data_IF_062044382210
#
_entry.id   IF_062044382210
#
_cell.length_a   1.000
_cell.length_b   1.000
_cell.length_c   1.000
_cell.angle_alpha   90.00
_cell.angle_beta   90.00
_cell.angle_gamma   90.00
#
_symmetry.space_group_name_H-M   'P 1'
#
loop_
_entity.id
_entity.type
_entity.pdbx_description
1 polymer ?
#
# COMPACT_ATOMS: atom_id res chain seq x y z
N UNK A 1 6.20 -17.77 -11.87
CA UNK A 1 4.36 -17.07 -12.28
C UNK A 1 4.25 -16.07 -12.71
N UNK A 2 3.73 -15.62 -13.50
CA UNK A 2 3.13 -14.52 -14.28
C UNK A 2 2.32 -13.43 -13.23
N UNK A 3 2.24 -11.99 -13.73
CA UNK A 3 1.08 -11.32 -13.56
C UNK A 3 -0.39 -11.86 -13.83
N UNK A 4 -0.91 -11.80 -12.73
CA UNK A 4 -2.24 -12.30 -13.24
C UNK A 4 -3.66 -12.05 -13.82
N UNK A 5 -3.46 -11.06 -14.19
CA UNK A 5 -4.30 -9.96 -15.20
C UNK A 5 -3.40 -8.90 -16.19
N UNK A 6 -4.06 -8.44 -17.23
CA UNK A 6 -3.39 -7.43 -17.81
C UNK A 6 -4.29 -6.00 -16.94
N UNK A 7 -3.78 -5.24 -15.99
CA UNK A 7 -4.36 -4.03 -15.91
C UNK A 7 -4.27 -2.99 -16.47
N UNK A 8 -5.39 -2.47 -16.36
CA UNK A 8 -5.94 -1.55 -17.83
C UNK A 8 -6.02 -0.32 -16.87
N UNK A 9 -6.45 -0.49 -15.23
CA UNK A 9 -5.96 1.14 -14.29
C UNK A 9 -5.33 0.67 -13.18
N UNK A 10 -4.42 0.94 -12.62
CA UNK A 10 -4.39 0.77 -11.25
C UNK A 10 -4.37 1.99 -10.20
N UNK A 11 -5.02 2.03 -9.59
CA UNK A 11 -5.60 3.75 -8.36
C UNK A 11 -4.91 2.37 -7.22
N UNK A 12 -4.02 3.63 -6.46
CA UNK A 12 -3.81 3.99 -4.70
C UNK A 12 -4.39 4.55 -4.20
N UNK A 13 -4.89 3.91 -2.75
CA UNK A 13 -5.99 4.61 -1.32
C UNK A 13 -4.92 4.92 -0.78
N UNK A 14 -5.53 5.10 0.08
CA UNK A 14 -4.85 6.23 1.54
C UNK A 14 -5.65 5.83 2.69
N UNK A 15 -6.13 4.46 2.76
CA UNK A 15 -7.33 4.43 3.79
C UNK A 15 -7.12 3.60 5.12
N UNK A 16 -5.94 3.55 5.84
CA UNK A 16 -5.30 3.24 7.03
C UNK A 16 -5.22 4.55 7.83
N UNK A 17 -5.64 4.75 8.84
CA UNK A 17 -6.20 5.88 9.68
C UNK A 17 -4.91 6.57 10.41
N UNK A 18 -3.82 5.15 11.07
CA UNK A 18 -3.00 5.02 11.34
C UNK A 18 -1.36 5.61 10.48
N UNK A 19 -1.69 5.31 9.51
CA UNK A 19 -0.37 5.46 8.53
C UNK A 19 -0.50 6.69 8.56
N UNK A 20 -1.53 7.18 7.78
CA UNK A 20 -2.18 8.99 7.32
C UNK A 20 -2.05 9.49 8.46
N UNK A 21 -2.30 9.30 9.68
CA UNK A 21 -1.81 10.08 10.87
C UNK A 21 -0.84 10.09 11.09
N UNK A 22 0.25 9.13 11.16
CA UNK A 22 1.89 9.36 11.53
C UNK A 22 2.20 10.07 10.49
N UNK A 23 2.08 9.78 9.12
CA UNK A 23 2.89 10.83 7.95
C UNK A 23 2.39 12.41 8.83
N UNK A 24 0.88 12.75 8.34
CA UNK A 24 0.88 13.68 8.74
C UNK A 24 1.56 14.51 9.90
N UNK A 25 1.33 13.84 11.48
CA UNK A 25 2.06 13.66 12.50
C UNK A 25 3.34 14.28 12.05
N UNK A 26 4.24 13.49 11.12
CA UNK A 26 6.04 13.73 10.58
C UNK A 26 5.71 15.05 9.88
N UNK A 27 4.75 15.81 8.92
CA UNK A 27 5.62 16.61 8.39
C UNK A 27 4.35 17.88 8.41
N UNK A 28 3.44 17.44 9.73
CA UNK A 28 2.09 18.94 10.14
C UNK A 28 1.99 18.73 11.58
N UNK A 29 2.76 17.62 11.95
CA UNK A 29 2.75 18.04 14.15
C UNK A 29 1.28 17.25 13.77
N UNK A 30 0.81 16.90 15.14
CA UNK A 30 -0.07 16.23 15.58
C UNK A 30 -1.12 16.45 15.61
N UNK A 31 -1.11 17.83 15.69
CA UNK A 31 -3.05 18.28 15.77
C UNK A 31 -3.33 19.15 14.41
N UNK A 32 -2.37 18.59 13.40
CA UNK A 32 -2.76 18.79 11.83
C UNK A 32 -2.70 17.46 11.59
N UNK A 33 -2.79 16.01 11.88
CA UNK A 33 -2.16 15.05 11.11
C UNK A 33 -2.97 14.61 10.37
N UNK A 34 -4.34 14.36 9.95
CA UNK A 34 -5.47 14.62 9.25
C UNK A 34 -5.67 15.20 8.34
N UNK A 35 -5.65 15.68 7.13
CA UNK A 35 -6.52 16.45 6.36
C UNK A 35 -7.63 16.79 6.42
N UNK A 36 -8.37 18.11 6.10
CA UNK A 36 -9.71 18.01 6.72
C UNK A 36 -10.92 16.69 5.92
N UNK A 37 -10.56 16.27 4.32
CA UNK A 37 -11.43 15.71 3.90
C UNK A 37 -10.89 13.97 3.97
N UNK A 38 -10.09 13.37 4.80
CA UNK A 38 -9.72 11.96 4.64
C UNK A 38 -10.55 11.58 5.21
N UNK A 39 -11.05 12.12 6.48
CA UNK A 39 -12.73 11.11 7.28
C UNK A 39 -13.74 11.57 6.61
N UNK A 40 -13.78 11.90 5.41
CA UNK A 40 -14.70 12.13 4.94
C UNK A 40 -15.35 11.72 3.30
N UNK A 41 -13.73 11.09 2.52
CA UNK A 41 -13.80 10.10 1.63
C UNK A 41 -12.51 9.13 1.49
N UNK A 42 -12.83 8.12 0.98
CA UNK A 42 -11.52 7.45 0.40
C UNK A 42 -10.52 7.95 -0.60
N UNK A 43 -9.61 9.06 0.38
CA UNK A 43 -8.73 9.76 -0.72
C UNK A 43 -7.68 8.29 -1.37
N UNK A 44 -7.85 8.79 -2.34
CA UNK A 44 -6.65 7.87 -3.63
C UNK A 44 -6.29 8.56 -4.77
N UNK A 45 -5.42 8.25 -5.47
CA UNK A 45 -4.60 8.57 -7.16
C UNK A 45 -4.35 7.66 -8.04
N UNK A 46 -3.97 8.17 -9.01
CA UNK A 46 -4.04 6.98 -10.08
C UNK A 46 -2.36 6.58 -10.29
N UNK A 47 -2.42 5.24 -9.45
CA UNK A 47 -0.92 4.71 -9.82
C UNK A 47 -0.40 4.45 -11.27
N UNK A 48 0.74 3.84 -11.41
CA UNK A 48 1.11 3.07 -12.73
C UNK A 48 0.86 2.25 -13.29
N UNK A 49 0.12 1.79 -13.50
CA UNK A 49 -0.06 0.00 -14.30
C UNK A 49 1.06 -0.77 -14.91
N UNK A 50 1.82 0.11 -15.86
CA UNK A 50 2.71 -0.36 -16.54
C UNK A 50 4.30 -1.02 -16.10
N UNK A 51 4.12 -0.44 -14.55
CA UNK A 51 5.10 -0.65 -13.53
C UNK A 51 4.79 -1.99 -12.45
N UNK A 52 3.78 -2.26 -12.37
CA UNK A 52 3.08 -3.29 -11.63
C UNK A 52 3.75 -4.83 -12.26
N UNK A 53 4.62 -5.48 -11.08
CA UNK A 53 5.52 -6.30 -11.53
C UNK A 53 5.08 -7.28 -10.87
N UNK A 54 5.38 -8.86 -11.06
CA UNK A 54 4.90 -9.32 -10.29
C UNK A 54 5.98 -10.17 -8.72
N UNK A 55 6.02 -10.28 -8.31
CA UNK A 55 6.65 -10.88 -7.22
C UNK A 55 8.40 -11.66 -7.40
N UNK A 56 9.03 -11.46 -6.79
CA UNK A 56 10.67 -11.62 -7.42
C UNK A 56 11.16 -10.72 -8.30
N UNK A 57 10.36 -10.18 -8.93
CA UNK A 57 11.20 -9.44 -9.94
C UNK A 57 12.27 -8.36 -9.04
N UNK A 58 13.12 -8.25 -9.62
CA UNK A 58 14.07 -7.25 -8.43
C UNK A 58 13.90 -5.91 -9.42
N UNK A 59 13.78 -4.68 -8.33
CA UNK A 59 13.27 -3.40 -8.23
C UNK A 59 14.91 -2.54 -7.74
N UNK A 60 15.01 -1.84 -9.46
CA UNK A 60 15.78 -1.07 -9.10
C UNK A 60 16.13 0.46 -8.24
N UNK A 61 16.92 0.99 -7.47
CA UNK A 61 16.59 1.87 -7.14
C UNK A 61 16.78 3.62 -7.94
N UNK A 62 15.57 4.20 -8.10
CA UNK A 62 15.49 4.94 -9.10
C UNK A 62 16.23 6.49 -8.71
N UNK A 63 16.97 6.63 -9.96
CA UNK A 63 17.70 8.38 -10.06
C UNK A 63 16.36 9.08 -10.08
N UNK A 64 16.32 10.06 -9.15
CA UNK A 64 15.57 11.31 -9.79
C UNK A 64 16.02 12.65 -9.43
N UNK A 65 14.72 13.87 -9.11
CA UNK A 65 15.39 14.99 -8.34
C UNK A 65 14.68 14.96 -7.38
N UNK A 66 16.24 15.69 -6.41
CA UNK A 66 15.45 15.59 -5.04
C UNK A 66 16.20 17.34 -4.29
N UNK A 67 15.50 17.24 -3.89
CA UNK A 67 15.92 19.00 -2.58
C UNK A 67 15.90 18.25 -1.20
N UNK A 68 17.63 17.80 -0.89
CA UNK A 68 17.50 17.48 0.63
C UNK A 68 17.86 18.96 1.46
N UNK A 69 18.35 20.09 0.67
CA UNK A 69 18.71 21.40 1.42
C UNK A 69 18.06 22.14 0.62
N UNK A 70 16.51 22.80 1.73
CA UNK A 70 15.97 23.90 1.27
C UNK A 70 16.12 24.81 0.63
N UNK A 71 17.97 25.50 1.38
CA UNK A 71 18.34 26.89 0.62
C UNK A 71 19.27 26.72 -0.40
N UNK A 72 19.10 25.53 -0.92
CA UNK A 72 19.96 25.05 -2.59
C UNK A 72 19.09 24.90 -3.58
N UNK A 73 19.21 24.75 -5.05
CA UNK A 73 18.58 23.80 -6.37
C UNK A 73 18.41 22.52 -5.70
N UNK A 74 17.81 21.83 -6.85
CA UNK A 74 17.46 20.67 -6.14
C UNK A 74 18.99 19.95 -7.27
N UNK A 75 19.04 18.70 -6.86
CA UNK A 75 20.26 17.78 -7.36
C UNK A 75 19.57 16.50 -7.82
N UNK A 76 20.15 15.83 -9.11
CA UNK A 76 19.87 14.50 -9.72
C UNK A 76 20.90 13.34 -9.26
N UNK A 77 20.44 12.59 -8.85
CA UNK A 77 20.86 11.34 -8.35
C UNK A 77 20.38 10.22 -7.86
N UNK A 78 20.75 9.44 -7.30
CA UNK A 78 19.95 8.03 -6.81
C UNK A 78 19.29 8.22 -5.66
N UNK A 79 18.08 7.56 -5.05
CA UNK A 79 17.26 7.79 -3.83
C UNK A 79 18.17 7.46 -2.44
N UNK A 80 17.72 8.37 -1.49
CA UNK A 80 18.53 8.07 -0.19
C UNK A 80 17.36 7.79 0.67
N UNK A 81 16.46 8.05 0.41
CA UNK A 81 15.09 7.54 1.07
C UNK A 81 14.22 6.29 0.83
N UNK A 82 14.62 5.22 0.35
CA UNK A 82 14.05 4.14 -0.61
C UNK A 82 13.56 3.40 0.45
N UNK A 83 12.09 3.17 -0.04
CA UNK A 83 11.00 2.58 1.48
C UNK A 83 9.93 1.79 0.54
N UNK A 84 9.67 1.14 1.63
CA UNK A 84 8.66 -0.03 0.99
C UNK A 84 7.10 0.36 0.97
N UNK A 85 5.46 -0.29 1.26
CA UNK A 85 4.73 -0.12 1.74
C UNK A 85 3.91 -1.03 1.55
N UNK A 86 3.35 -2.21 2.70
CA UNK A 86 2.55 -3.08 3.03
C UNK A 86 1.43 -2.58 2.56
N UNK A 87 0.92 -2.97 1.35
CA UNK A 87 -0.80 -3.08 0.78
C UNK A 87 -1.05 -4.39 0.48
N UNK A 88 -2.24 -3.98 0.34
CA UNK A 88 -2.97 -5.63 -0.22
C UNK A 88 -3.93 -4.45 -1.52
N UNK A 89 -4.36 -5.10 -2.31
CA UNK A 89 -4.96 -5.16 -3.36
C UNK A 89 -6.09 -5.55 -4.17
N UNK A 90 -6.95 -5.36 -4.92
CA UNK A 90 -8.29 -6.29 -5.17
C UNK A 90 -8.75 -6.19 -6.43
N UNK A 91 -8.37 -6.83 -7.25
CA UNK A 91 -9.58 -6.58 -8.54
C UNK A 91 -10.67 -6.67 -8.87
N UNK A 92 -10.88 -5.54 -9.70
CA UNK A 92 -12.27 -6.07 -10.25
C UNK A 92 -12.66 -6.96 -10.99
N UNK A 93 -13.72 -7.34 -10.67
CA UNK A 93 -14.07 -8.43 -11.71
C UNK A 93 -15.03 -7.98 -13.07
N UNK A 94 -16.45 -7.71 -12.44
CA UNK A 94 -17.16 -6.89 -13.43
C UNK A 94 -16.44 -5.79 -13.03
N UNK A 95 -16.73 -5.05 -14.45
CA UNK A 95 -16.69 -3.39 -14.90
C UNK A 95 -18.25 -2.84 -14.29
N UNK A 96 -18.09 -1.41 -14.84
CA UNK A 96 -19.16 -0.69 -14.65
C UNK A 96 -19.07 0.23 -16.38
N UNK A 97 -20.19 0.41 -16.85
CA UNK A 97 -20.23 1.70 -17.70
C UNK A 97 -19.79 3.03 -17.72
N UNK A 98 -19.33 3.84 -18.58
CA UNK A 98 -19.06 4.87 -18.84
C UNK A 98 -20.12 5.70 -17.53
N UNK A 99 -19.87 6.73 -16.90
CA UNK A 99 -21.26 7.88 -16.44
C UNK A 99 -22.45 6.93 -15.70
N UNK A 100 -21.86 5.77 -15.44
CA UNK A 100 -22.64 4.66 -14.57
C UNK A 100 -22.24 4.14 -13.11
N UNK A 101 -22.22 4.90 -12.09
CA UNK A 101 -21.72 4.48 -11.01
C UNK A 101 -21.95 2.81 -10.49
N UNK A 102 -21.36 2.80 -9.71
CA UNK A 102 -21.40 1.10 -9.13
C UNK A 102 -22.24 1.63 -7.43
N UNK A 103 -22.83 1.51 -7.20
CA UNK A 103 -24.38 1.49 -5.90
C UNK A 103 -22.99 0.96 -5.04
N UNK A 104 -23.28 1.42 -3.76
CA UNK A 104 -22.41 0.85 -2.98
C UNK A 104 -22.54 -0.66 -2.46
N UNK A 105 -24.22 -0.81 -2.16
CA UNK A 105 -25.13 -2.32 -1.95
C UNK A 105 -24.47 -3.09 -3.19
N UNK A 106 -23.70 -2.85 -4.12
CA UNK A 106 -23.67 -3.92 -5.58
C UNK A 106 -21.89 -3.84 -5.73
N UNK A 107 -21.23 -2.44 -4.74
CA UNK A 107 -19.65 -3.21 -5.02
C UNK A 107 -19.12 -4.69 -4.36
N UNK A 108 -20.03 -5.16 -4.16
CA UNK A 108 -18.96 -6.68 -3.61
C UNK A 108 -19.31 -7.85 -4.87
N UNK A 109 -20.20 -7.13 -5.53
CA UNK A 109 -20.78 -8.52 -7.31
C UNK A 109 -19.46 -7.84 -7.95
N UNK A 110 -18.42 -6.54 -8.08
CA UNK A 110 -17.59 -6.50 -8.53
C UNK A 110 -16.09 -6.59 -8.47
N UNK A 111 -15.90 -7.72 -6.84
CA UNK A 111 -14.95 -7.23 -6.34
C UNK A 111 -14.52 -8.79 -6.77
N UNK A 112 -13.57 -9.17 -6.85
CA UNK A 112 -12.91 -10.61 -7.57
C UNK A 112 -12.61 -10.92 -6.51
N UNK A 113 -10.83 -10.40 -5.88
CA UNK A 113 -10.05 -11.14 -5.49
C UNK A 113 -8.90 -10.08 -5.07
N UNK A 114 -8.02 -11.00 -3.71
CA UNK A 114 -7.39 -10.11 -3.58
C UNK A 114 -5.41 -10.68 -3.68
N UNK A 115 -5.03 -9.67 -3.60
CA UNK A 115 -3.39 -10.17 -3.77
C UNK A 115 -2.49 -9.22 -2.57
N UNK A 116 -1.35 -9.28 -2.21
CA UNK A 116 -0.27 -8.91 -1.27
C UNK A 116 0.16 -7.76 -2.00
N UNK A 117 0.29 -6.89 -1.74
CA UNK A 117 0.83 -5.58 -2.94
C UNK A 117 2.13 -4.88 -2.02
N UNK A 118 3.56 -4.27 -2.71
CA UNK A 118 4.60 -3.59 -2.12
C UNK A 118 4.62 -2.54 -3.14
N UNK A 119 4.14 -0.98 -2.52
CA UNK A 119 4.25 -0.04 -3.21
C UNK A 119 5.69 0.45 -3.38
N UNK A 120 6.42 0.42 -3.52
CA UNK A 120 7.82 0.71 -3.39
C UNK A 120 8.11 2.45 -3.79
N UNK A 121 8.91 3.01 -2.73
CA UNK A 121 8.38 4.14 -2.86
C UNK A 121 10.17 5.12 -2.46
N UNK A 122 10.11 6.08 -3.40
CA UNK A 122 11.55 6.54 -3.27
C UNK A 122 10.83 8.29 -2.72
N UNK A 123 10.98 8.57 -1.28
CA UNK A 123 10.71 9.44 -0.39
C UNK A 123 10.88 11.02 -0.74
N UNK A 124 12.20 10.95 -0.72
CA UNK A 124 12.65 12.01 -1.44
C UNK A 124 12.90 12.49 -2.38
N UNK A 125 12.45 11.80 -3.75
CA UNK A 125 11.79 12.19 -4.70
C UNK A 125 10.53 12.17 -5.32
N UNK A 126 9.48 11.90 -3.97
CA UNK A 126 8.10 11.88 -3.91
C UNK A 126 7.98 13.59 -3.13
N UNK A 127 8.68 13.66 -1.97
CA UNK A 127 8.56 14.77 -1.31
C UNK A 127 9.06 16.00 -2.01
N UNK A 128 9.68 15.91 -3.17
CA UNK A 128 10.19 16.88 -4.33
C UNK A 128 8.74 17.45 -4.97
N UNK A 129 8.54 16.42 -5.41
CA UNK A 129 7.51 16.46 -6.59
C UNK A 129 5.86 16.48 -6.09
N UNK A 130 5.59 15.81 -5.44
CA UNK A 130 4.36 15.80 -5.17
C UNK A 130 3.42 16.68 -4.80
N UNK A 131 3.49 18.01 -4.94
CA UNK A 131 3.03 19.68 -4.56
C UNK A 131 3.10 20.30 -6.05
N UNK A 132 1.82 20.26 -6.56
CA UNK A 132 0.49 20.29 -5.84
C UNK A 132 -0.08 18.93 -6.56
N UNK A 133 0.38 18.10 -7.60
CA UNK A 133 -0.53 17.09 -8.25
C UNK A 133 -0.51 15.75 -7.95
N UNK A 134 0.03 15.25 -6.58
CA UNK A 134 0.43 13.67 -5.73
C UNK A 134 1.69 13.38 -6.71
N UNK A 135 1.93 11.93 -6.03
CA UNK A 135 2.88 11.08 -5.64
C UNK A 135 2.78 10.65 -7.25
N UNK A 136 4.35 10.77 -8.21
CA UNK A 136 4.43 10.40 -9.53
C UNK A 136 5.47 9.32 -9.53
N UNK A 137 6.71 10.11 -9.75
CA UNK A 137 8.22 9.67 -9.96
C UNK A 137 9.15 8.75 -8.85
N UNK A 138 8.25 9.35 -7.51
CA UNK A 138 8.29 8.95 -6.62
C UNK A 138 7.57 7.32 -5.87
N UNK A 139 6.71 6.29 -7.20
CA UNK A 139 5.96 6.06 -7.08
C UNK A 139 6.31 4.81 -8.00
N UNK A 140 6.49 5.04 -9.83
CA UNK A 140 5.68 4.84 -10.51
C UNK A 140 7.45 3.56 -11.17
N UNK A 141 8.27 3.92 -10.26
CA UNK A 141 9.60 3.09 -11.00
C UNK A 141 9.59 1.67 -10.38
N UNK A 142 8.39 1.05 -9.63
CA UNK A 142 7.87 -0.38 -9.20
C UNK A 142 7.03 -0.53 -8.40
N UNK A 143 6.18 -1.06 -8.69
CA UNK A 143 5.38 -1.78 -7.82
C UNK A 143 5.03 -3.16 -7.70
N UNK A 144 4.73 -3.81 -6.61
CA UNK A 144 5.16 -5.47 -6.57
C UNK A 144 3.76 -6.27 -6.48
N UNK A 145 3.20 -7.20 -7.21
CA UNK A 145 2.07 -8.24 -6.53
C UNK A 145 2.27 -9.67 -5.97
N UNK A 146 1.65 -10.09 -5.07
CA UNK A 146 1.77 -11.63 -5.29
C UNK A 146 1.15 -12.43 -6.32
N UNK A 147 1.39 -13.10 -7.06
CA UNK A 147 0.77 -13.82 -8.17
C UNK A 147 -0.34 -14.63 -7.98
N UNK A 148 -0.59 -15.06 -6.88
CA UNK A 148 -1.93 -15.83 -6.26
C UNK A 148 -3.46 -14.99 -6.18
N UNK A 149 -4.42 -14.76 -6.88
CA UNK A 149 -5.58 -13.73 -6.66
C UNK A 149 -6.23 -14.62 -5.54
N UNK A 150 -6.62 -14.56 -4.39
CA UNK A 150 -7.38 -15.18 -3.01
C UNK A 150 -8.60 -14.42 -3.73
N UNK A 151 -9.88 -15.94 -4.11
CA UNK A 151 -11.17 -15.38 -4.56
C UNK A 151 -11.64 -14.20 -3.19
N UNK A 152 -12.48 -13.99 -3.27
CA UNK A 152 -13.33 -13.03 -2.26
C UNK A 152 -13.94 -13.81 -1.17
N UNK A 153 -14.66 -15.16 -2.16
CA UNK A 153 -15.32 -15.92 -1.79
C UNK A 153 -14.70 -17.34 -0.62
N UNK A 154 -13.08 -17.35 -0.51
CA UNK A 154 -12.14 -17.94 0.14
C UNK A 154 -11.99 -17.21 1.56
N UNK A 155 -12.15 -15.73 1.45
CA UNK A 155 -12.24 -14.96 2.50
C UNK A 155 -13.45 -14.16 3.53
N UNK A 156 -14.59 -14.63 2.51
CA UNK A 156 -15.65 -14.13 3.61
C UNK A 156 -15.45 -15.12 4.79
N UNK A 157 -15.27 -16.20 5.22
CA UNK A 157 -15.11 -16.83 6.67
C UNK A 157 -14.47 -15.89 7.26
N UNK A 158 -13.38 -14.86 6.93
CA UNK A 158 -12.46 -13.92 8.13
C UNK A 158 -12.93 -12.62 8.10
N UNK A 159 -14.28 -12.52 7.36
CA UNK A 159 -15.09 -11.13 7.79
C UNK A 159 -15.54 -10.61 9.03
N UNK A 160 -15.10 -9.92 9.73
CA UNK A 160 -15.36 -8.93 10.80
C UNK A 160 -16.01 -8.05 10.82
N UNK A 161 -16.49 -7.02 11.36
CA UNK A 161 -17.37 -5.63 12.15
C UNK A 161 -16.17 -4.81 11.03
N UNK A 162 -17.20 -3.57 10.38
CA UNK A 162 -15.86 -2.29 9.66
C UNK A 162 -16.13 -1.80 10.83
N UNK A 163 -14.75 -1.00 10.63
CA UNK A 163 -14.54 0.45 11.42
C UNK A 163 -15.36 1.03 11.99
N UNK A 164 -15.26 2.13 13.14
CA UNK A 164 -16.19 2.83 13.32
C UNK A 164 -15.59 4.48 12.72
N UNK A 165 -16.90 4.67 11.94
CA UNK A 165 -16.28 6.23 11.03
C UNK A 165 -17.34 6.62 11.69
N UNK A 166 -16.19 8.15 12.45
CA UNK A 166 -16.79 9.15 12.85
C UNK A 166 -15.91 10.57 12.16
N UNK A 167 -16.65 11.31 11.73
CA UNK A 167 -17.83 11.46 11.10
C UNK A 167 -18.39 10.06 10.40
N UNK A 168 -19.85 10.17 10.64
CA UNK A 168 -20.83 9.36 9.68
C UNK A 168 -20.61 9.80 8.25
N UNK A 169 -20.02 8.96 7.47
CA UNK A 169 -19.94 9.12 5.80
C UNK A 169 -20.75 9.84 5.06
N UNK A 170 -21.09 9.91 4.02
CA UNK A 170 -22.25 10.41 3.44
C UNK A 170 -22.89 9.55 2.86
N UNK A 171 -24.63 9.41 2.83
CA UNK A 171 -25.22 7.99 2.16
C UNK A 171 -24.63 7.24 1.25
N UNK A 172 -23.70 7.85 0.07
CA UNK A 172 -23.46 6.47 -0.88
C UNK A 172 -22.21 5.98 -0.39
N UNK A 173 -21.93 6.27 0.53
CA UNK A 173 -20.63 5.50 1.38
C UNK A 173 -21.12 4.72 2.74
N UNK A 174 -22.66 4.59 3.04
CA UNK A 174 -22.52 3.74 4.20
C UNK A 174 -23.08 2.43 3.37
N UNK A 175 -22.71 1.38 4.18
CA UNK A 175 -22.99 -0.19 3.99
C UNK A 175 -23.12 -0.50 5.39
N UNK A 176 -24.01 -1.92 5.72
CA UNK A 176 -24.45 -1.98 6.77
C UNK A 176 -23.74 -3.57 6.80
N UNK A 177 -23.42 -4.03 6.28
CA UNK A 177 -22.90 -5.34 5.91
C UNK A 177 -21.57 -5.32 6.37
N UNK A 178 -20.72 -6.51 6.94
CA UNK A 178 -19.96 -6.56 7.29
C UNK A 178 -18.82 -6.74 5.77
N UNK A 179 -17.61 -5.79 5.86
CA UNK A 179 -16.41 -5.86 4.69
C UNK A 179 -15.19 -5.63 4.81
N UNK A 180 -14.98 -6.14 5.84
CA UNK A 180 -13.32 -5.71 6.99
C UNK A 180 -12.94 -7.16 7.06
N UNK A 181 -11.60 -7.46 6.77
CA UNK A 181 -11.31 -8.84 6.79
C UNK A 181 -9.96 -9.14 7.59
N UNK A 182 -10.03 -10.37 8.21
CA UNK A 182 -8.95 -10.50 9.81
C UNK A 182 -7.45 -11.36 8.44
N UNK A 183 -6.95 -10.63 7.70
CA UNK A 183 -5.79 -11.13 7.05
C UNK A 183 -4.51 -10.51 8.31
N UNK A 184 -3.74 -11.46 8.22
CA UNK A 184 -2.97 -11.27 9.16
C UNK A 184 -1.74 -11.27 8.25
N UNK A 185 -0.83 -10.14 8.23
CA UNK A 185 0.18 -9.53 7.01
C UNK A 185 1.39 -9.28 7.79
N UNK A 186 2.79 -10.32 7.39
CA UNK A 186 3.76 -10.00 7.69
C UNK A 186 4.68 -8.92 6.79
N UNK A 187 5.71 -8.80 7.18
CA UNK A 187 6.87 -7.94 6.36
C UNK A 187 8.09 -8.43 7.20
N UNK A 188 9.28 -8.93 6.07
CA UNK A 188 10.09 -9.44 6.89
C UNK A 188 11.24 -8.62 5.45
N UNK A 189 12.88 -8.07 6.14
CA UNK A 189 13.83 -7.57 5.14
C UNK A 189 15.26 -8.86 5.46
N UNK A 190 15.88 -8.44 4.85
CA UNK A 190 17.34 -9.66 4.48
C UNK A 190 18.55 -8.89 3.55
N UNK A 191 18.90 -8.52 4.16
CA UNK A 191 20.40 -7.60 3.92
C UNK A 191 21.23 -8.85 3.30
N UNK A 192 21.88 -8.19 2.80
CA UNK A 192 23.10 -9.13 1.60
C UNK A 192 23.83 -9.93 2.46
N UNK A 193 24.17 -9.17 3.58
CA UNK A 193 25.01 -9.82 4.62
C UNK A 193 24.67 -10.96 5.67
N UNK A 194 22.94 -10.97 5.43
CA UNK A 194 22.09 -11.56 6.73
C UNK A 194 21.75 -12.81 6.22
N UNK A 195 22.02 -13.88 7.16
CA UNK A 195 21.83 -15.33 6.94
C UNK A 195 20.46 -15.45 6.79
N UNK A 196 19.64 -14.69 7.57
CA UNK A 196 17.90 -14.80 7.44
C UNK A 196 17.49 -13.54 7.33
N UNK A 197 16.13 -13.78 7.16
CA UNK A 197 15.29 -12.16 7.37
C UNK A 197 14.58 -12.08 8.22
N UNK A 198 14.66 -10.46 9.05
CA UNK A 198 13.93 -10.12 10.48
C UNK A 198 12.60 -9.73 9.79
N UNK A 199 11.70 -10.52 10.90
CA UNK A 199 10.02 -10.01 11.09
C UNK A 199 10.09 -8.13 10.89
N UNK A 200 10.07 -7.11 9.88
CA UNK A 200 10.06 -5.74 10.49
C UNK A 200 8.60 -5.25 10.76
N UNK A 201 7.57 -5.73 10.54
CA UNK A 201 6.52 -5.32 10.52
C UNK A 201 5.47 -6.62 10.82
N UNK A 202 4.34 -6.61 11.38
CA UNK A 202 3.41 -7.34 11.76
C UNK A 202 2.14 -6.67 12.13
N UNK A 203 1.19 -6.57 11.02
CA UNK A 203 0.05 -5.78 11.06
C UNK A 203 -0.92 -6.98 10.48
N UNK A 204 -2.12 -6.12 10.45
CA UNK A 204 -3.41 -6.71 9.68
C UNK A 204 -4.47 -5.85 9.13
N UNK A 205 -4.95 -6.48 7.75
CA UNK A 205 -5.82 -5.76 7.01
C UNK A 205 -6.77 -5.16 7.91
N UNK A 206 -7.51 -5.64 9.22
CA UNK A 206 -8.67 -5.69 9.56
C UNK A 206 -8.57 -4.10 10.02
N UNK A 207 -7.26 -3.38 10.10
CA UNK A 207 -7.16 -2.00 10.69
C UNK A 207 -7.39 -0.74 9.19
N UNK A 208 -7.82 -1.01 8.57
CA UNK A 208 -8.38 -0.23 7.19
C UNK A 208 -9.81 0.59 7.76
N UNK A 209 -9.58 2.05 7.90
CA UNK A 209 -10.60 2.52 7.93
C UNK A 209 -11.96 2.71 7.08
N UNK A 210 -11.58 2.71 5.69
CA UNK A 210 -12.59 2.73 4.55
C UNK A 210 -12.22 1.06 3.71
N UNK A 211 -13.64 0.70 3.99
CA UNK A 211 -13.82 -0.65 3.15
C UNK A 211 -13.50 -0.53 1.70
N UNK A 212 -13.01 -1.79 1.50
CA UNK A 212 -13.37 -1.84 -0.78
C UNK A 212 -14.50 -1.31 -1.32
N UNK A 213 -15.28 -1.80 -0.57
CA UNK A 213 -16.75 -1.20 -1.11
C UNK A 213 -16.80 0.06 -0.92
N UNK A 214 -16.63 0.71 -0.09
CA UNK A 214 -16.35 1.93 0.02
C UNK A 214 -15.55 2.89 -1.03
N UNK A 215 -14.29 1.69 -1.32
CA UNK A 215 -13.30 2.18 -2.25
C UNK A 215 -13.72 2.31 -3.75
N UNK A 216 -14.33 1.46 -4.18
CA UNK A 216 -14.76 1.30 -5.10
C UNK A 216 -16.41 2.13 -5.76
N UNK A 217 -16.66 2.23 -4.85
CA UNK A 217 -18.09 3.13 -4.75
C UNK A 217 -17.45 4.35 -5.05
N UNK A 218 -17.10 5.21 -4.24
CA UNK A 218 -16.22 6.16 -4.47
C UNK A 218 -15.59 6.59 -5.63
N UNK A 219 -14.88 5.47 -6.16
CA UNK A 219 -13.95 5.69 -7.44
C UNK A 219 -15.15 5.83 -8.40
N UNK A 220 -16.00 4.91 -8.33
CA UNK A 220 -17.10 4.86 -9.64
C UNK A 220 -18.01 6.26 -9.42
N UNK A 221 -17.86 6.74 -8.34
CA UNK A 221 -19.22 7.84 -8.10
C UNK A 221 -19.11 9.08 -9.05
N UNK A 222 -18.54 9.43 -9.78
CA UNK A 222 -18.70 10.53 -10.64
C UNK A 222 -18.81 10.05 -12.13
N UNK A 223 -18.63 8.59 -12.15
CA UNK A 223 -19.10 8.38 -13.78
C UNK A 223 -17.59 7.47 -14.15
N UNK A 224 -16.60 7.11 -13.36
CA UNK A 224 -15.69 6.30 -13.91
C UNK A 224 -15.99 4.86 -14.18
N UNK A 225 -15.76 4.92 -15.39
CA UNK A 225 -15.85 3.06 -15.62
C UNK A 225 -14.30 2.36 -15.13
N UNK A 226 -15.08 1.56 -14.01
CA UNK A 226 -13.99 0.26 -13.72
C UNK A 226 -14.10 -0.85 -15.19
N UNK A 227 -12.80 -1.30 -15.10
CA UNK A 227 -12.89 -2.97 -16.33
C UNK A 227 -12.04 -4.04 -15.35
N UNK A 228 -12.64 -5.16 -15.92
CA UNK A 228 -12.29 -6.31 -15.40
C UNK A 228 -10.51 -6.08 -15.49
N UNK A 229 -9.73 -6.71 -14.35
CA UNK A 229 -8.37 -6.86 -14.31
C UNK A 229 -8.00 -5.30 -13.65
N UNK A 230 -8.74 -3.84 -13.68
CA UNK A 230 -8.31 -3.17 -12.82
C UNK A 230 -8.04 -3.17 -11.59
N UNK A 231 -6.70 -2.56 -10.84
CA UNK A 231 -6.28 -3.24 -9.32
C UNK A 231 -6.48 -1.91 -8.51
N UNK A 232 -7.11 -1.92 -7.33
CA UNK A 232 -7.26 -1.27 -6.59
C UNK A 232 -6.87 -1.66 -5.09
N UNK A 233 -5.88 -0.57 -4.84
CA UNK A 233 -4.90 -0.72 -3.52
C UNK A 233 -5.19 -0.15 -2.40
N UNK A 234 -5.00 -0.63 -1.07
CA UNK A 234 -5.93 -0.18 -0.11
C UNK A 234 -4.81 0.99 0.73
N UNK A 235 -4.06 1.57 0.18
CA UNK A 235 -2.98 2.38 0.78
C UNK A 235 -2.51 1.78 1.79
N UNK A 236 -1.03 1.86 2.20
CA UNK A 236 -0.25 1.22 3.16
C UNK A 236 -1.12 0.97 4.45
N UNK A 237 -0.88 -0.26 4.91
CA UNK A 237 -1.36 -0.68 6.14
C UNK A 237 -0.91 -0.67 7.27
N UNK A 238 -1.09 -0.02 7.90
CA UNK A 238 -0.87 0.54 9.32
C UNK A 238 -1.49 0.23 10.42
N UNK A 239 -1.24 -0.68 11.38
CA UNK A 239 -2.11 -0.59 12.62
C UNK A 239 -1.68 -0.12 13.66
N UNK A 240 -2.70 0.28 15.21
CA UNK A 240 -2.57 1.00 15.90
C UNK A 240 -1.19 1.16 17.09
N UNK A 241 -0.22 0.07 16.83
CA UNK A 241 1.21 -0.29 17.26
C UNK A 241 2.20 -0.30 16.51
N UNK A 242 3.54 0.63 17.22
CA UNK A 242 4.45 0.63 16.11
C UNK A 242 4.89 -0.30 15.48
N UNK A 243 5.01 -2.04 16.05
CA UNK A 243 5.33 -2.99 15.19
C UNK A 243 4.60 -3.30 13.77
N UNK A 244 3.24 -2.55 13.89
CA UNK A 244 2.44 -2.77 13.01
C UNK A 244 2.53 -1.45 12.34
N UNK A 245 3.48 -1.01 11.92
CA UNK A 245 3.33 0.33 11.04
C UNK A 245 4.26 -0.26 9.83
N UNK A 246 3.46 0.07 8.44
CA UNK A 246 3.58 -1.09 7.14
C UNK A 246 4.71 -0.10 6.18
N UNK A 247 5.40 0.96 6.96
CA UNK A 247 6.40 0.95 5.91
C UNK A 247 7.85 1.59 6.94
N UNK A 248 8.92 1.80 6.03
CA UNK A 248 10.50 2.17 6.99
C UNK A 248 10.30 3.49 7.53
N UNK A 249 9.66 4.31 6.73
CA UNK A 249 9.53 6.09 6.90
C UNK A 249 8.72 5.77 8.46
N UNK A 250 8.01 5.01 8.50
CA UNK A 250 6.74 4.92 9.89
C UNK A 250 7.94 4.18 11.01
N UNK A 251 8.05 3.25 10.38
CA UNK A 251 9.23 1.87 11.87
C UNK A 251 10.19 2.96 12.33
N UNK A 252 11.16 3.89 11.45
CA UNK A 252 12.57 4.68 11.74
C UNK A 252 12.41 5.97 11.93
N UNK A 253 10.66 6.51 11.78
CA UNK A 253 10.16 7.70 12.64
C UNK A 253 11.27 8.44 11.15
N UNK A 254 11.03 8.71 9.98
CA UNK A 254 11.51 9.38 9.21
C UNK A 254 13.17 9.04 9.29
N UNK A 255 13.59 8.19 9.59
CA UNK A 255 14.98 8.48 10.10
C UNK A 255 15.46 8.42 11.11
N UNK A 256 14.69 9.01 12.30
CA UNK A 256 14.90 9.96 13.75
C UNK A 256 15.31 8.53 14.44
N UNK A 257 14.79 7.17 14.24
CA UNK A 257 15.15 6.18 14.95
C UNK A 257 15.75 5.18 14.18
N UNK A 258 16.70 4.27 14.25
CA UNK A 258 17.09 3.09 13.96
C UNK A 258 16.10 1.78 13.72
N UNK A 259 15.90 1.10 13.06
CA UNK A 259 15.25 0.01 13.12
C UNK A 259 16.34 -1.15 13.20
N UNK A 260 16.45 -1.92 14.54
CA UNK A 260 17.40 -2.93 14.62
C UNK A 260 17.33 -4.50 14.44
N UNK A 261 18.07 -4.88 13.49
CA UNK A 261 18.00 -6.13 13.32
C UNK A 261 18.98 -6.97 13.93
N UNK A 262 18.64 -8.34 13.56
CA UNK A 262 19.57 -9.81 13.96
C UNK A 262 20.72 -9.33 13.34
N UNK A 263 22.07 -9.96 14.13
CA UNK A 263 23.26 -10.10 14.29
C UNK A 263 24.09 -7.98 13.59
N UNK A 264 23.31 -7.69 14.71
CA UNK A 264 23.75 -6.10 15.09
C UNK A 264 23.65 -4.94 13.38
N UNK A 265 22.99 -5.47 12.80
CA UNK A 265 22.42 -4.63 11.71
C UNK A 265 21.44 -3.56 11.83
N UNK A 266 20.91 -2.33 11.28
CA UNK A 266 20.06 -1.48 11.43
C UNK A 266 19.89 -1.01 10.04
N UNK A 267 18.29 -0.76 10.07
CA UNK A 267 18.29 0.08 9.01
C UNK A 267 17.15 1.62 9.27
N UNK A 268 17.32 2.51 8.28
CA UNK A 268 16.04 3.20 8.28
C UNK A 268 15.59 3.44 7.02
N UNK A 269 15.94 3.43 5.54
CA UNK A 269 15.48 2.83 4.79
C UNK A 269 16.31 2.43 3.93
N UNK A 270 15.69 1.36 2.76
CA UNK A 270 16.14 -0.33 2.11
C UNK A 270 17.60 0.29 1.58
N UNK A 271 18.54 -0.47 1.63
CA UNK A 271 20.07 -0.32 1.09
C UNK A 271 19.92 -1.50 -0.06
N UNK A 272 20.98 -1.23 -1.22
CA UNK A 272 21.17 -1.95 -1.91
C UNK A 272 21.42 -3.68 -1.64
N UNK A 273 21.35 -4.34 -2.58
CA UNK A 273 20.76 -5.97 -1.82
C UNK A 273 20.00 -6.60 -0.94
N UNK A 274 19.08 -5.48 0.13
CA UNK A 274 17.86 -5.46 0.83
C UNK A 274 16.62 -6.35 -0.27
N UNK A 275 16.64 -7.67 0.44
CA UNK A 275 15.42 -8.26 -0.11
C UNK A 275 14.10 -7.54 1.20
N UNK A 276 12.84 -7.66 0.28
CA UNK A 276 11.65 -7.61 1.08
C UNK A 276 10.88 -8.33 0.80
N UNK A 277 9.94 -9.17 2.30
CA UNK A 277 9.32 -10.30 1.51
C UNK A 277 8.04 -10.18 2.15
N UNK A 278 6.84 -9.92 1.44
CA UNK A 278 5.70 -9.73 2.13
C UNK A 278 4.99 -11.16 2.11
N UNK A 279 3.95 -11.35 3.12
CA UNK A 279 3.47 -12.72 3.66
C UNK A 279 1.94 -12.40 4.28
N UNK A 280 0.98 -12.94 3.52
CA UNK A 280 -0.29 -13.24 4.28
C UNK A 280 -1.00 -14.00 4.42
N UNK A 281 -1.83 -14.54 5.92
CA UNK A 281 -2.43 -15.27 6.25
C UNK A 281 -3.67 -14.96 6.61
N UNK A 282 -4.78 -15.66 6.14
CA UNK A 282 -5.98 -15.69 7.45
C UNK A 282 -6.31 -17.19 8.35
N UNK A 283 -6.65 -17.52 9.47
CA UNK A 283 -6.04 -18.40 10.14
C UNK A 283 -7.95 -19.10 10.65
N UNK A 284 -7.59 -20.13 10.17
CA UNK A 284 -8.81 -20.91 10.18
C UNK A 284 -8.85 -22.15 11.60
N UNK A 285 -9.58 -22.95 11.77
CA UNK A 285 -9.30 -23.84 12.70
C UNK A 285 -8.37 -25.26 11.93
N UNK A 286 -7.54 -25.23 12.22
CA UNK A 286 -6.68 -26.49 11.33
C UNK A 286 -6.54 -26.15 9.67
N UNK A 287 -6.51 -25.12 9.79
CA UNK A 287 -5.90 -24.43 8.25
C UNK A 287 -5.62 -22.89 8.08
N UNK A 288 -4.95 -22.58 6.81
CA UNK A 288 -4.82 -20.97 6.77
C UNK A 288 -5.17 -21.04 5.07
N UNK A 289 -5.90 -19.82 4.64
CA UNK A 289 -6.20 -19.04 3.30
C UNK A 289 -4.49 -18.16 2.99
N UNK A 290 -3.64 -18.64 2.77
CA UNK A 290 -2.47 -18.05 2.47
C UNK A 290 -2.54 -16.83 0.80
N UNK A 291 -2.09 -16.26 1.14
CA UNK A 291 -1.24 -15.36 -0.13
C UNK A 291 -0.31 -15.77 -1.62
N UNK A 292 0.56 -16.49 -0.37
CA UNK A 292 1.85 -16.72 -0.98
C UNK A 292 2.52 -16.22 -0.69
N UNK A 293 3.95 -15.15 -1.38
CA UNK A 293 4.42 -14.28 -1.26
C UNK A 293 4.17 -13.02 -2.04
N UNK A 294 5.14 -11.61 -1.76
CA UNK A 294 5.40 -10.34 -2.66
C UNK A 294 6.77 -10.02 -2.19
N UNK A 295 6.92 -10.58 -2.96
CA UNK A 295 8.74 -10.16 -3.03
C UNK A 295 9.58 -9.73 -4.11
N UNK A 296 10.73 -8.62 -3.40
CA UNK A 296 11.71 -7.88 -3.97
C UNK A 296 13.29 -7.84 -3.51
N UNK A 297 13.93 -7.70 -4.69
CA UNK A 297 15.86 -7.47 -3.99
C UNK A 297 15.58 -5.97 -4.59
N UNK A 298 16.37 -5.16 -3.96
CA UNK A 298 16.65 -3.89 -4.16
C UNK A 298 18.51 -3.85 -5.30
N UNK A 299 18.35 -3.18 -6.39
CA UNK A 299 19.41 -3.08 -7.10
C UNK A 299 19.86 -2.20 -6.89
N UNK A 300 21.51 -1.59 -7.61
CA UNK A 300 21.96 -0.56 -7.40
C UNK A 300 20.99 0.46 -8.59
N UNK A 301 21.12 1.74 -8.23
CA UNK A 301 20.76 2.66 -9.03
C UNK A 301 22.02 2.52 -10.40
N UNK A 302 21.41 2.99 -11.43
CA UNK A 302 22.20 3.23 -12.67
C UNK A 302 23.22 4.24 -12.20
N UNK A 303 24.70 3.93 -13.00
CA UNK A 303 25.66 5.12 -12.58
C UNK A 303 25.11 6.06 -13.86
N UNK A 304 24.95 7.52 -13.42
CA UNK A 304 24.40 8.71 -14.41
C UNK A 304 25.89 8.82 -15.50
#
# INVERSE_FOLDING_TARGET
MHLPAEIGDYTDFYSSRDHATNVGTMFRGKENALMPNWLRLPVGYHGRASSVVVSETPIRRPSGQMRPDQSQPPVFGPSKQLDIELEMAFFVGKGNSLGQPIPIEKAHEHIFGMVLMNDWSARDIQAWEYVPLGPFLGKNFGTTISPWVVPMEALLPFIEPNAVQNPEPLPYLRHKDYYTFNINLFVSLKGEDMTEGDTICKSNFKYMYWTMKQQLAHHSVGGCNMRPGDLLASGTISGPDPESFGSMLELSWRGSKNLELSGGHTRTFLRDGDEVKITGFCQGEGFRVGFGTCVGTIQPALQP
#
